data_IF_888875986352
#
_entry.id   IF_888875986352
#
_cell.length_a   1.000
_cell.length_b   1.000
_cell.length_c   1.000
_cell.angle_alpha   90.00
_cell.angle_beta   90.00
_cell.angle_gamma   90.00
#
_symmetry.space_group_name_H-M   'P 1'
#
loop_
_entity.id
_entity.type
_entity.pdbx_description
1 polymer ?
#
# COMPACT_ATOMS: atom_id res chain seq x y z
N UNK A 1 0.31 -11.50 -18.50
CA UNK A 1 -0.96 -10.34 -18.54
C UNK A 1 -1.01 -9.15 -18.73
N UNK A 2 -1.09 -8.44 -19.17
CA UNK A 2 -0.88 -7.07 -18.23
C UNK A 2 -2.41 -6.70 -17.64
N UNK A 3 -2.22 -6.43 -16.25
CA UNK A 3 -3.12 -6.16 -15.75
C UNK A 3 -4.48 -5.19 -16.23
N UNK A 4 -5.75 -4.87 -15.61
CA UNK A 4 -6.43 -3.78 -16.23
C UNK A 4 -5.55 -2.37 -15.98
N UNK A 5 -6.45 -1.53 -16.95
CA UNK A 5 -5.61 -0.19 -16.87
C UNK A 5 -6.04 0.74 -15.86
N UNK A 6 -5.09 1.45 -15.05
CA UNK A 6 -5.81 2.25 -13.96
C UNK A 6 -5.75 3.42 -14.81
N UNK A 7 -7.17 4.70 -14.59
CA UNK A 7 -6.96 5.27 -14.59
C UNK A 7 -5.68 6.42 -14.99
N UNK A 8 -5.38 7.05 -16.21
CA UNK A 8 -3.90 6.90 -16.15
C UNK A 8 -3.82 9.23 -16.17
N UNK A 9 -5.03 9.70 -16.25
CA UNK A 9 -5.22 10.98 -16.17
C UNK A 9 -6.11 11.62 -14.99
N UNK A 10 -6.48 12.85 -14.66
CA UNK A 10 -6.98 13.67 -13.93
C UNK A 10 -7.31 13.33 -12.40
N UNK A 11 -8.29 13.20 -11.58
CA UNK A 11 -8.36 13.72 -10.26
C UNK A 11 -8.16 12.13 -9.91
N UNK A 12 -8.98 11.10 -10.61
CA UNK A 12 -8.20 9.98 -10.13
C UNK A 12 -7.46 9.02 -10.50
N UNK A 13 -6.29 9.60 -11.27
CA UNK A 13 -5.07 9.27 -11.33
C UNK A 13 -4.56 8.60 -10.57
N UNK A 14 -3.68 7.94 -10.16
CA UNK A 14 -2.83 8.02 -8.84
C UNK A 14 -1.94 8.67 -8.80
N UNK A 15 -1.59 9.05 -7.91
CA UNK A 15 -0.19 10.11 -7.65
C UNK A 15 0.93 9.26 -8.11
N UNK A 16 2.33 9.16 -8.64
CA UNK A 16 3.36 8.82 -8.16
C UNK A 16 3.37 8.69 -7.05
N UNK A 17 4.20 7.62 -6.68
CA UNK A 17 5.02 7.14 -5.53
C UNK A 17 6.37 7.82 -5.21
N UNK A 18 6.82 8.41 -4.14
CA UNK A 18 8.35 8.82 -4.15
C UNK A 18 9.17 7.54 -3.22
N UNK A 19 8.36 6.12 -3.28
CA UNK A 19 9.18 5.24 -3.13
C UNK A 19 8.21 4.15 -3.11
N UNK A 20 8.59 3.22 -3.89
CA UNK A 20 8.06 1.68 -3.84
C UNK A 20 8.83 0.77 -2.82
N UNK A 21 8.03 -0.13 -2.04
CA UNK A 21 8.74 -1.22 -1.44
C UNK A 21 7.78 -2.36 -1.72
N UNK A 22 9.09 -3.49 -1.46
CA UNK A 22 8.14 -4.85 -1.17
C UNK A 22 8.04 -5.48 0.41
N UNK A 23 6.96 -5.57 0.78
CA UNK A 23 7.08 -6.36 2.20
C UNK A 23 6.96 -7.46 1.77
N UNK A 24 7.01 -8.44 3.12
CA UNK A 24 7.47 -9.87 3.06
C UNK A 24 6.82 -10.22 4.46
N UNK A 25 5.66 -10.75 4.42
CA UNK A 25 4.74 -11.41 5.17
C UNK A 25 5.46 -12.85 5.90
N UNK A 26 4.75 -12.91 7.37
CA UNK A 26 5.33 -13.71 7.91
C UNK A 26 5.31 -15.31 7.38
N UNK A 27 4.29 -15.21 6.47
CA UNK A 27 3.82 -17.09 5.57
C UNK A 27 4.75 -16.40 4.67
N UNK A 28 5.58 -15.70 4.05
CA UNK A 28 6.24 -15.72 2.80
C UNK A 28 5.47 -14.75 1.64
N UNK A 29 3.75 -14.33 1.93
CA UNK A 29 3.50 -13.42 0.60
C UNK A 29 4.44 -11.49 0.98
N UNK A 30 3.99 -12.11 -0.45
CA UNK A 30 4.63 -10.46 -0.97
C UNK A 30 3.70 -9.45 -1.28
N UNK A 31 4.16 -8.17 -0.66
CA UNK A 31 3.12 -7.20 -0.74
C UNK A 31 3.96 -5.59 -1.51
N UNK A 32 3.37 -5.39 -2.36
CA UNK A 32 3.71 -3.98 -3.47
C UNK A 32 2.89 -2.81 -2.27
N UNK A 33 3.89 -2.21 -1.89
CA UNK A 33 3.82 -0.91 -1.05
C UNK A 33 4.09 0.16 -1.75
N UNK A 34 3.51 1.23 -1.74
CA UNK A 34 3.91 2.87 -2.08
C UNK A 34 4.11 3.76 -1.02
N UNK A 35 4.77 4.77 -0.79
CA UNK A 35 5.02 5.43 0.26
C UNK A 35 4.96 6.71 -0.81
N UNK A 36 4.05 8.11 -0.20
CA UNK A 36 3.47 9.53 -0.71
C UNK A 36 3.94 10.09 0.65
N UNK A 37 4.03 11.31 -0.21
CA UNK A 37 4.35 12.36 1.17
C UNK A 37 6.22 12.68 1.37
N UNK A 38 6.20 13.32 2.30
CA UNK A 38 7.25 13.96 3.09
C UNK A 38 7.78 12.76 4.01
N UNK A 39 9.12 13.05 4.04
CA UNK A 39 9.73 12.12 4.95
C UNK A 39 9.58 12.74 6.53
N UNK A 40 9.10 11.84 7.73
CA UNK A 40 9.74 12.30 8.95
C UNK A 40 7.72 13.17 9.33
N UNK A 41 7.13 13.20 8.55
CA UNK A 41 5.81 13.42 8.17
C UNK A 41 4.95 12.11 9.03
N UNK A 42 3.84 12.45 10.01
CA UNK A 42 3.02 11.70 10.83
C UNK A 42 2.39 10.48 10.01
N UNK A 43 2.50 9.30 10.12
CA UNK A 43 2.36 8.44 9.30
C UNK A 43 1.25 8.10 8.99
N UNK A 44 0.53 8.07 7.77
CA UNK A 44 -0.72 7.04 7.36
C UNK A 44 -0.68 6.00 6.53
N UNK A 45 -1.17 4.57 7.32
CA UNK A 45 -1.63 3.52 6.71
C UNK A 45 -3.17 3.35 5.86
N UNK A 46 -3.02 3.36 4.54
CA UNK A 46 -4.34 3.20 3.64
C UNK A 46 -4.51 1.62 3.42
N UNK A 47 -5.61 0.77 3.79
CA UNK A 47 -5.40 -0.63 3.45
C UNK A 47 -6.99 -0.69 2.85
N UNK A 48 -6.77 -0.98 1.78
CA UNK A 48 -7.77 -1.77 0.86
C UNK A 48 -9.18 -2.46 0.87
N UNK A 49 -9.91 -2.23 0.90
CA UNK A 49 -11.34 -3.45 1.04
C UNK A 49 -11.18 -4.65 -0.67
N UNK A 50 -12.08 -5.67 -0.47
CA UNK A 50 -11.75 -6.97 -1.22
C UNK A 50 -12.38 -6.13 -2.49
N UNK A 51 -11.24 -6.74 -3.64
CA UNK A 51 -11.21 -6.57 -5.38
C UNK A 51 -10.86 -5.28 -5.34
N UNK A 52 -9.91 -4.50 -4.38
CA UNK A 52 -9.38 -2.93 -4.96
C UNK A 52 -7.73 -3.19 -4.73
N UNK A 53 -7.07 -2.28 -5.34
CA UNK A 53 -5.36 -1.80 -5.15
C UNK A 53 -5.23 -0.61 -4.79
N UNK A 54 -4.24 -0.30 -4.26
CA UNK A 54 -3.49 1.21 -4.07
C UNK A 54 -4.22 1.97 -4.88
N UNK A 55 -4.87 2.20 -6.11
CA UNK A 55 -5.44 2.96 -6.86
C UNK A 55 -6.36 3.42 -6.54
N UNK A 56 -7.31 2.58 -5.23
CA UNK A 56 -8.35 3.12 -5.32
C UNK A 56 -8.85 4.68 -4.54
N UNK A 57 -7.12 5.07 -4.00
CA UNK A 57 -7.11 5.95 -2.74
C UNK A 57 -6.33 7.28 -3.37
N UNK A 58 -6.54 7.08 -4.58
CA UNK A 58 -5.74 8.29 -5.78
C UNK A 58 -6.01 9.59 -5.07
N UNK A 59 -7.30 9.87 -4.49
CA UNK A 59 -7.98 11.13 -4.17
C UNK A 59 -7.69 11.60 -3.03
N UNK A 60 -7.58 10.45 -1.98
CA UNK A 60 -6.80 10.33 -0.79
C UNK A 60 -5.55 10.87 -0.32
N UNK A 61 -4.47 10.33 -1.59
CA UNK A 61 -2.86 10.35 -1.38
C UNK A 61 -2.87 11.45 -1.74
N UNK A 62 -3.70 12.37 -2.70
CA UNK A 62 -3.16 13.42 -3.05
C UNK A 62 -3.57 14.48 -2.14
N UNK A 63 -4.39 14.56 -1.37
CA UNK A 63 -4.83 15.55 -0.07
C UNK A 63 -3.95 15.25 0.99
N UNK A 64 -3.53 13.87 1.20
CA UNK A 64 -2.99 13.30 2.60
C UNK A 64 -1.43 13.53 2.25
N UNK A 65 -0.94 13.64 1.26
CA UNK A 65 0.50 13.11 1.17
C UNK A 65 1.07 14.97 0.92
N UNK A 66 0.23 15.81 1.03
CA UNK A 66 0.48 17.11 1.51
C UNK A 66 1.58 17.51 2.64
N UNK A 67 0.97 17.18 4.19
CA UNK A 67 1.52 17.00 5.07
C UNK A 67 1.92 15.57 5.84
N UNK A 68 1.15 14.79 5.22
CA UNK A 68 1.46 12.93 6.03
C UNK A 68 2.54 12.41 5.10
N UNK A 69 3.07 11.48 6.05
CA UNK A 69 3.47 10.45 5.42
C UNK A 69 3.01 8.64 4.86
N UNK A 70 2.16 9.02 3.73
CA UNK A 70 0.88 8.16 2.99
C UNK A 70 1.79 6.85 2.94
N UNK A 71 1.24 5.73 3.10
CA UNK A 71 1.75 4.11 3.07
C UNK A 71 0.78 4.00 2.45
N UNK A 72 0.48 3.13 1.25
CA UNK A 72 -0.74 2.23 1.18
C UNK A 72 0.11 0.86 0.24
N UNK A 73 -0.71 0.18 0.39
CA UNK A 73 0.01 -1.40 -0.02
C UNK A 73 -1.26 -2.03 -0.20
N UNK A 74 -1.19 -2.77 -1.77
CA UNK A 74 -1.97 -3.91 -2.05
C UNK A 74 -1.92 -4.94 -0.86
N UNK A 75 -3.47 -5.62 -1.14
CA UNK A 75 -3.21 -6.95 0.05
C UNK A 75 -2.82 -7.66 -0.63
N UNK A 76 -2.87 -9.35 -0.08
CA UNK A 76 -2.19 -10.16 -0.90
C UNK A 76 -3.05 -10.77 -1.77
N UNK A 77 -2.56 -10.92 -3.09
CA UNK A 77 -3.70 -11.49 -4.11
C UNK A 77 -4.20 -10.27 -4.77
N UNK A 78 -4.00 -8.94 -4.64
CA UNK A 78 -4.78 -7.75 -5.14
C UNK A 78 -3.49 -6.81 -5.79
N UNK A 79 -4.16 -5.79 -6.77
CA UNK A 79 -3.22 -4.81 -7.68
C UNK A 79 -2.10 -6.01 -8.36
N UNK A 80 -0.38 -5.15 -7.45
CA UNK A 80 0.09 -5.80 -7.77
C UNK A 80 1.24 -6.66 -6.85
N UNK A 81 0.51 -7.03 -5.89
CA UNK A 81 1.02 -8.23 -4.89
C UNK A 81 0.50 -9.98 -5.65
N UNK A 82 1.45 -10.26 -5.45
CA UNK A 82 0.97 -11.52 -5.77
C UNK A 82 0.02 -12.94 -5.32
N UNK A 83 -0.57 -13.34 -6.18
CA UNK A 83 -1.88 -14.45 -5.12
C UNK A 83 -0.71 -15.26 -4.05
N UNK A 84 -1.48 -15.33 -3.23
CA UNK A 84 -1.20 -16.44 -1.74
C UNK A 84 -1.68 -17.54 -1.31
N UNK A 85 -1.76 -18.49 -1.14
CA UNK A 85 -1.83 -19.98 -0.90
C UNK A 85 -3.11 -19.61 0.03
N UNK A 86 -3.23 -19.20 1.13
CA UNK A 86 -4.34 -18.68 2.40
C UNK A 86 -4.53 -17.06 2.00
N UNK A 87 -6.00 -16.68 2.59
CA UNK A 87 -6.20 -15.76 2.90
C UNK A 87 -7.56 -15.83 4.03
N UNK A 88 -7.34 -15.33 5.00
CA UNK A 88 -7.69 -15.32 6.42
C UNK A 88 -7.23 -13.95 7.27
N UNK A 89 -8.37 -13.59 8.16
CA UNK A 89 -8.55 -12.44 8.96
C UNK A 89 -6.54 -12.32 9.29
N UNK A 90 -6.62 -13.64 10.17
CA UNK A 90 -5.24 -13.30 10.69
C UNK A 90 -3.72 -13.02 9.58
N UNK A 91 -3.82 -13.79 8.61
CA UNK A 91 -2.94 -13.41 7.33
C UNK A 91 -2.92 -12.18 6.93
N UNK A 92 -3.89 -11.17 7.02
CA UNK A 92 -4.49 -10.00 6.79
C UNK A 92 -3.56 -9.19 7.89
N UNK A 93 -3.76 -9.41 9.01
CA UNK A 93 -3.15 -8.90 10.39
C UNK A 93 -1.27 -9.04 9.73
N UNK A 94 -0.89 -10.33 9.95
CA UNK A 94 0.49 -10.39 9.52
C UNK A 94 1.44 -9.38 8.48
N UNK A 95 0.39 -8.95 7.53
CA UNK A 95 0.58 -8.44 6.07
C UNK A 95 0.64 -7.26 6.77
N UNK A 96 -0.16 -6.36 7.09
CA UNK A 96 0.13 -5.25 8.05
C UNK A 96 1.14 -4.81 8.45
N UNK A 97 1.37 -6.03 9.61
CA UNK A 97 2.47 -6.31 10.63
C UNK A 97 3.90 -5.70 9.57
N UNK A 98 3.96 -6.47 8.37
CA UNK A 98 4.73 -6.65 7.99
C UNK A 98 5.45 -5.30 7.04
N UNK A 99 3.96 -5.16 6.66
CA UNK A 99 4.12 -3.23 5.88
C UNK A 99 4.48 -2.31 7.01
N UNK A 100 4.21 -2.41 8.06
CA UNK A 100 4.48 -1.51 9.19
C UNK A 100 5.72 -1.57 9.46
N UNK A 101 6.80 -2.80 9.99
CA UNK A 101 7.80 -3.31 9.95
C UNK A 101 8.82 -2.98 9.14
N UNK A 102 8.25 -3.07 7.49
CA UNK A 102 8.97 -2.47 6.33
C UNK A 102 8.85 -0.66 6.04
N UNK A 103 8.00 -0.40 6.70
CA UNK A 103 8.09 0.90 6.23
C UNK A 103 7.65 1.83 6.94
N UNK A 104 8.26 1.80 8.49
CA UNK A 104 7.86 2.69 9.33
C UNK A 104 9.93 2.70 10.19
N UNK A 105 10.32 4.06 10.01
CA UNK A 105 11.81 3.57 11.26
C UNK A 105 11.31 3.27 12.31
N UNK A 106 12.24 2.77 13.07
CA UNK A 106 11.84 2.76 14.56
C UNK A 106 11.73 3.53 15.77
N UNK A 107 10.84 3.88 16.26
CA UNK A 107 10.03 4.60 17.29
C UNK A 107 8.95 5.51 16.27
N UNK A 108 8.47 5.55 15.30
CA UNK A 108 7.33 5.82 14.78
C UNK A 108 6.46 5.12 14.91
N UNK A 109 5.30 5.60 15.22
CA UNK A 109 3.70 5.75 15.60
C UNK A 109 2.78 5.43 14.83
#
# INVERSE_FOLDING_TARGET
MSGPAHVTSGPYAPPVPVRELTAVSADGARLHVEIHGPDGAPAVVLAHGWTCSTAFWAAQIRELAADHRVIAYDQRGHGRSPASAACSADALADDLEAVLTTALAPGER
#
